data_IF_183044880202
#
_entry.id   IF_183044880202
#
_cell.length_a   1.000
_cell.length_b   1.000
_cell.length_c   1.000
_cell.angle_alpha   90.00
_cell.angle_beta   90.00
_cell.angle_gamma   90.00
#
_symmetry.space_group_name_H-M   'P 1'
#
loop_
_entity.id
_entity.type
_entity.pdbx_description
1 polymer ?
#
# COMPACT_ATOMS: atom_id res chain seq x y z
N UNK A 1 -23.00 -1.11 6.49
CA UNK A 1 -22.34 -1.61 5.68
C UNK A 1 -21.13 -2.85 6.05
N UNK A 2 -21.11 -3.99 5.53
CA UNK A 2 -20.30 -5.17 6.06
C UNK A 2 -19.16 -4.99 6.16
N UNK A 3 -18.80 -4.89 8.05
CA UNK A 3 -17.57 -4.74 8.20
C UNK A 3 -16.66 -5.98 8.09
N UNK A 4 -15.38 -5.79 7.48
CA UNK A 4 -13.99 -6.82 7.65
C UNK A 4 -13.64 -7.06 8.96
N UNK A 5 -13.96 -8.15 9.62
CA UNK A 5 -13.11 -8.68 10.83
C UNK A 5 -11.96 -9.55 10.66
N UNK A 6 -11.06 -8.63 11.57
CA UNK A 6 -10.10 -9.47 11.56
C UNK A 6 -9.33 -9.77 13.16
N UNK A 7 -8.24 -10.55 13.37
CA UNK A 7 -7.69 -10.72 14.46
C UNK A 7 -6.29 -9.69 14.49
N UNK A 8 -6.56 -8.84 15.48
CA UNK A 8 -5.70 -7.80 15.51
C UNK A 8 -5.94 -6.32 15.04
N UNK A 9 -6.96 -6.40 14.54
CA UNK A 9 -8.22 -4.99 13.76
C UNK A 9 -8.16 -4.05 15.31
N UNK A 10 -8.84 -4.02 16.21
CA UNK A 10 -8.70 -2.95 17.31
C UNK A 10 -7.25 -2.79 17.46
N UNK A 11 -6.09 -3.14 17.18
CA UNK A 11 -4.82 -2.35 17.90
C UNK A 11 -4.34 -2.08 16.54
N UNK A 12 -4.98 -2.25 15.04
CA UNK A 12 -4.57 -1.10 14.49
C UNK A 12 -4.98 -0.44 13.59
N UNK A 13 -6.68 -0.25 14.14
CA UNK A 13 -7.12 0.23 13.29
C UNK A 13 -7.12 1.81 13.54
N UNK A 14 -6.44 2.65 14.52
CA UNK A 14 -6.57 3.70 14.74
C UNK A 14 -4.93 4.14 15.19
N UNK A 15 -3.60 2.66 14.56
CA UNK A 15 -2.38 2.95 15.03
C UNK A 15 -1.89 4.44 13.93
N UNK A 16 -2.21 4.40 12.91
CA UNK A 16 -2.05 5.46 11.56
C UNK A 16 -2.16 6.85 12.25
N UNK A 17 -2.95 7.25 13.75
CA UNK A 17 -2.58 8.12 14.33
C UNK A 17 -1.14 8.04 15.67
N UNK A 18 -1.26 6.93 16.26
CA UNK A 18 -0.08 6.50 16.44
C UNK A 18 1.33 6.94 16.19
N UNK A 19 1.35 6.94 14.49
CA UNK A 19 2.65 7.09 13.88
C UNK A 19 3.68 8.63 14.74
N UNK A 20 4.68 8.45 14.76
CA UNK A 20 5.51 9.43 14.71
C UNK A 20 5.63 10.75 13.99
N UNK A 21 5.40 11.59 14.04
CA UNK A 21 5.90 12.83 13.18
C UNK A 21 7.43 12.88 12.94
N UNK A 22 8.11 12.23 11.90
CA UNK A 22 9.14 12.63 11.49
C UNK A 22 9.76 13.58 10.20
N UNK A 23 10.90 14.43 10.70
CA UNK A 23 10.87 15.01 9.91
C UNK A 23 11.79 14.76 8.26
N UNK A 24 11.62 14.68 7.38
CA UNK A 24 12.11 14.81 5.97
C UNK A 24 13.70 15.39 6.24
N UNK A 25 14.57 15.10 6.00
CA UNK A 25 15.88 15.24 5.51
C UNK A 25 16.14 15.23 4.36
N UNK A 26 16.62 16.58 3.68
CA UNK A 26 17.38 16.25 2.40
C UNK A 26 18.78 15.66 2.65
N UNK A 27 19.05 15.12 1.40
CA UNK A 27 20.48 14.12 1.56
C UNK A 27 21.28 14.77 0.15
N UNK A 28 20.69 14.87 -0.49
CA UNK A 28 21.07 15.01 -1.68
C UNK A 28 20.53 15.59 -3.30
N UNK A 29 20.54 15.92 -4.30
CA UNK A 29 19.27 16.23 -5.07
C UNK A 29 20.11 15.34 -6.44
N UNK A 30 19.47 15.52 -7.60
CA UNK A 30 20.13 14.39 -8.95
C UNK A 30 19.19 15.72 -9.97
N UNK A 31 20.05 16.02 -10.91
CA UNK A 31 19.80 16.55 -12.03
C UNK A 31 20.75 16.12 -13.19
N UNK A 32 20.48 16.26 -14.59
CA UNK A 32 20.93 16.00 -15.60
C UNK A 32 22.90 16.18 -15.67
N UNK A 33 23.15 16.71 -14.48
CA UNK A 33 24.92 17.19 -14.25
C UNK A 33 24.75 15.89 -13.14
N UNK A 34 24.21 15.30 -12.74
CA UNK A 34 24.30 14.43 -11.94
C UNK A 34 23.90 14.43 -10.00
N UNK A 35 24.43 14.07 -9.54
CA UNK A 35 24.37 14.64 -8.11
C UNK A 35 25.10 16.07 -7.10
N UNK A 36 24.19 17.31 -6.39
CA UNK A 36 24.56 17.76 -6.25
C UNK A 36 24.11 17.08 -4.48
N UNK A 37 25.15 18.10 -3.58
CA UNK A 37 25.20 17.89 -2.05
C UNK A 37 23.83 19.60 -1.35
N UNK A 38 23.35 19.89 -2.72
CA UNK A 38 22.85 20.97 -2.20
C UNK A 38 21.73 20.50 -2.82
N UNK A 39 20.31 21.43 -2.29
CA UNK A 39 18.53 21.45 -2.82
C UNK A 39 18.81 21.93 -3.82
N UNK A 40 18.47 21.49 -5.49
CA UNK A 40 18.05 22.15 -6.61
C UNK A 40 17.06 22.68 -7.07
N UNK A 41 16.37 22.18 -6.17
CA UNK A 41 14.87 23.31 -6.15
C UNK A 41 13.40 22.10 -6.82
N UNK A 42 14.20 20.74 -7.10
CA UNK A 42 13.11 20.25 -7.62
C UNK A 42 12.62 19.81 -6.64
N UNK A 43 10.94 19.53 -7.09
CA UNK A 43 9.87 19.18 -6.55
C UNK A 43 9.64 17.59 -6.75
N UNK A 44 10.27 16.92 -7.17
CA UNK A 44 10.28 15.33 -6.98
C UNK A 44 11.31 15.10 -6.35
N UNK A 45 10.56 14.01 -5.41
CA UNK A 45 11.49 13.83 -4.18
C UNK A 45 11.52 11.98 -4.03
N UNK A 46 12.45 11.29 -3.92
CA UNK A 46 12.62 9.92 -3.33
C UNK A 46 13.04 9.75 -2.05
N UNK A 47 12.24 9.55 -1.05
CA UNK A 47 12.51 9.36 0.39
C UNK A 47 12.41 7.44 0.41
N UNK A 48 13.64 7.52 1.40
CA UNK A 48 14.39 6.47 2.14
C UNK A 48 13.51 6.18 3.57
N UNK A 49 13.40 4.96 3.89
CA UNK A 49 12.86 4.80 5.51
C UNK A 49 11.32 3.86 5.45
N UNK A 50 11.05 3.59 6.69
CA UNK A 50 9.69 3.02 6.82
C UNK A 50 9.13 4.17 5.99
N UNK A 51 7.99 3.01 5.40
CA UNK A 51 6.71 4.02 4.95
C UNK A 51 5.65 4.14 5.46
N UNK A 52 5.56 3.70 6.52
CA UNK A 52 4.44 4.44 7.56
C UNK A 52 4.87 5.36 8.20
N UNK A 53 6.03 5.78 8.43
CA UNK A 53 6.35 7.02 9.49
C UNK A 53 6.90 8.08 7.85
N UNK A 54 7.23 7.36 6.50
CA UNK A 54 7.20 8.61 5.44
C UNK A 54 5.66 8.80 5.23
N UNK A 55 4.74 7.87 5.13
CA UNK A 55 3.14 8.81 4.71
C UNK A 55 2.99 9.73 6.04
N UNK A 56 3.47 9.60 7.08
CA UNK A 56 2.85 10.57 8.27
C UNK A 56 3.41 11.39 8.62
N UNK A 57 5.02 11.29 7.52
CA UNK A 57 5.51 12.61 7.95
C UNK A 57 5.15 13.88 6.48
N UNK A 58 4.38 13.22 5.56
CA UNK A 58 4.26 14.37 4.28
C UNK A 58 2.74 14.49 4.50
N UNK A 59 1.73 14.32 5.79
CA UNK A 59 0.72 14.79 5.72
C UNK A 59 0.61 16.54 6.16
N UNK A 60 1.38 17.14 6.80
CA UNK A 60 1.75 18.52 7.10
C UNK A 60 1.67 18.99 5.94
N UNK A 61 2.52 18.58 4.50
CA UNK A 61 2.80 19.17 3.49
C UNK A 61 1.47 18.98 2.37
N UNK A 62 1.16 17.77 2.48
CA UNK A 62 0.26 16.79 1.42
C UNK A 62 -0.98 16.30 2.04
N UNK A 63 -1.42 16.28 2.95
CA UNK A 63 -2.75 16.71 3.42
C UNK A 63 -4.08 16.94 2.54
N UNK A 64 -4.67 16.41 2.04
CA UNK A 64 -5.71 16.25 1.14
C UNK A 64 -5.50 17.23 -0.19
N UNK A 65 -3.98 16.51 -1.27
CA UNK A 65 -3.50 17.48 -2.68
C UNK A 65 -3.17 16.41 -3.20
N UNK A 66 -2.81 15.36 -3.13
CA UNK A 66 -2.00 14.31 -3.84
C UNK A 66 -3.30 13.90 -4.98
N UNK A 67 -3.12 14.11 -6.34
CA UNK A 67 -4.21 13.90 -7.49
C UNK A 67 -3.95 12.61 -7.80
N UNK A 68 -2.95 11.53 -7.19
CA UNK A 68 -2.69 10.20 -8.24
C UNK A 68 -2.13 9.55 -7.14
N UNK A 69 -2.19 8.29 -6.55
CA UNK A 69 -1.32 8.05 -5.88
C UNK A 69 -1.52 6.23 -6.73
N UNK A 70 -0.06 5.53 -6.40
CA UNK A 70 -0.26 4.20 -7.17
C UNK A 70 0.82 3.29 -6.51
N UNK A 71 0.55 2.78 -5.84
CA UNK A 71 1.18 1.75 -4.49
C UNK A 71 0.72 0.01 -5.04
N UNK A 72 2.12 -1.09 -5.35
CA UNK A 72 2.58 -2.10 -5.03
C UNK A 72 2.84 -2.55 -3.99
N UNK A 73 2.00 -3.22 -2.87
CA UNK A 73 2.28 -3.69 -1.69
C UNK A 73 2.52 -5.02 -1.97
N UNK A 74 3.20 -5.98 -1.08
CA UNK A 74 2.98 -7.27 -1.17
C UNK A 74 2.07 -7.86 -1.47
N UNK A 75 2.37 -8.80 -2.50
CA UNK A 75 1.14 -9.98 -2.98
C UNK A 75 0.68 -11.01 -2.07
N UNK A 76 1.68 -10.94 -0.85
CA UNK A 76 1.22 -12.30 0.51
C UNK A 76 1.70 -13.35 -0.29
N UNK A 77 2.05 -13.71 -1.14
CA UNK A 77 2.26 -15.29 -2.49
C UNK A 77 2.59 -16.07 -0.80
N UNK A 78 2.24 -17.52 -0.89
CA UNK A 78 2.49 -18.53 0.10
C UNK A 78 3.68 -19.11 -0.34
N UNK A 79 4.84 -19.00 -1.06
CA UNK A 79 6.04 -19.63 -1.39
C UNK A 79 7.06 -19.41 -0.58
N UNK A 80 6.44 -19.42 0.61
CA UNK A 80 8.03 -19.93 2.00
C UNK A 80 9.33 -20.63 1.93
N UNK A 81 9.35 -21.44 0.38
CA UNK A 81 11.09 -22.50 0.53
C UNK A 81 11.89 -21.85 0.22
N UNK A 82 12.32 -20.60 0.33
CA UNK A 82 13.94 -20.81 0.39
C UNK A 82 14.37 -19.79 1.55
N UNK A 83 14.61 -20.27 2.20
CA UNK A 83 15.16 -20.14 3.59
C UNK A 83 16.46 -19.55 3.75
N UNK A 84 16.87 -18.97 2.25
CA UNK A 84 18.38 -18.78 2.19
C UNK A 84 18.63 -17.57 1.31
N UNK A 85 18.00 -16.99 0.70
CA UNK A 85 18.58 -15.63 0.11
C UNK A 85 18.49 -13.96 0.74
N UNK A 86 19.97 -13.73 0.90
CA UNK A 86 19.54 -12.15 1.20
C UNK A 86 18.76 -11.29 0.19
N UNK A 87 17.93 -10.49 1.26
CA UNK A 87 16.95 -10.00 0.67
C UNK A 87 16.30 -8.63 0.18
N UNK A 88 16.05 -8.38 -0.62
CA UNK A 88 15.78 -6.86 -1.48
C UNK A 88 14.04 -6.57 -1.30
N UNK A 89 13.73 -7.56 -1.48
CA UNK A 89 12.05 -7.33 -1.50
C UNK A 89 11.29 -8.69 -1.13
N UNK A 90 10.59 -8.51 0.09
CA UNK A 90 9.65 -9.94 0.84
C UNK A 90 8.21 -9.37 0.22
N UNK A 91 7.45 -10.17 -1.38
CA UNK A 91 6.11 -10.32 -1.14
C UNK A 91 5.32 -11.02 0.08
N UNK A 92 5.88 -10.93 1.38
CA UNK A 92 5.76 -11.63 2.32
C UNK A 92 5.61 -10.84 3.24
N UNK A 93 4.57 -10.62 4.47
CA UNK A 93 4.38 -10.31 5.72
C UNK A 93 5.27 -10.59 6.73
N UNK A 94 6.27 -12.02 6.34
CA UNK A 94 6.80 -12.05 7.01
C UNK A 94 8.55 -11.81 7.41
N UNK A 95 8.65 -10.16 7.11
CA UNK A 95 9.73 -9.28 7.66
C UNK A 95 10.07 -9.35 8.65
N UNK A 96 11.38 -9.40 9.61
CA UNK A 96 11.44 -9.54 10.90
C UNK A 96 10.83 -8.29 11.52
N UNK A 97 11.01 -6.82 10.61
CA UNK A 97 10.78 -5.81 11.43
C UNK A 97 9.08 -5.54 11.20
N UNK A 98 8.38 -5.87 10.35
CA UNK A 98 7.34 -6.06 10.24
C UNK A 98 6.37 -7.21 11.25
N UNK A 99 7.15 -8.44 11.78
CA UNK A 99 6.79 -9.01 12.34
C UNK A 99 7.59 -8.83 14.55
N UNK A 100 8.27 -8.20 14.01
CA UNK A 100 8.96 -7.55 15.44
C UNK A 100 7.68 -6.26 16.11
N UNK A 101 7.24 -5.30 14.45
CA UNK A 101 5.84 -4.75 14.86
C UNK A 101 4.87 -5.40 15.05
N UNK A 102 4.66 -6.07 14.75
CA UNK A 102 3.11 -6.91 15.02
C UNK A 102 3.27 -7.28 16.29
N UNK A 103 4.25 -8.14 16.63
CA UNK A 103 4.23 -8.34 18.36
C UNK A 103 4.29 -7.53 19.20
N UNK A 104 4.62 -6.56 18.88
CA UNK A 104 4.11 -5.14 19.88
C UNK A 104 2.94 -4.43 19.49
N UNK A 105 2.53 -4.52 18.46
CA UNK A 105 1.55 -3.59 18.45
C UNK A 105 0.22 -4.88 19.02
N UNK A 106 0.27 -6.16 18.29
CA UNK A 106 -1.18 -7.14 18.69
C UNK A 106 -0.80 -7.77 19.54
N UNK A 107 0.52 -8.04 20.19
CA UNK A 107 0.63 -8.85 21.30
C UNK A 107 0.49 -10.04 21.18
N UNK A 108 0.22 -10.77 22.23
CA UNK A 108 0.53 -12.50 22.10
C UNK A 108 -0.69 -12.72 21.05
N UNK A 109 -1.87 -11.63 20.95
CA UNK A 109 -2.49 -12.55 19.60
C UNK A 109 -2.14 -12.49 18.55
N UNK A 110 -0.66 -12.29 18.29
CA UNK A 110 0.54 -12.35 17.17
C UNK A 110 0.89 -13.55 16.77
N UNK A 111 0.57 -14.31 18.19
CA UNK A 111 0.90 -15.88 17.59
C UNK A 111 -0.22 -16.83 16.63
N UNK A 112 -1.78 -16.38 16.74
CA UNK A 112 -2.35 -16.94 16.22
C UNK A 112 -2.65 -16.24 14.56
N UNK A 113 -2.61 -15.55 14.63
CA UNK A 113 -2.42 -14.43 13.50
C UNK A 113 -2.59 -15.49 12.35
N UNK A 114 -3.59 -15.12 10.88
CA UNK A 114 -3.24 -15.48 9.90
C UNK A 114 -2.15 -15.03 8.86
N UNK A 115 -2.15 -15.58 7.78
CA UNK A 115 -0.82 -14.45 6.67
C UNK A 115 -1.76 -13.50 6.31
N UNK A 116 -3.04 -13.57 6.39
CA UNK A 116 -4.15 -12.86 5.63
C UNK A 116 -4.07 -11.56 7.13
N UNK A 117 -4.16 -12.16 8.46
CA UNK A 117 -4.30 -10.85 9.26
C UNK A 117 -3.52 -9.96 9.55
N UNK A 118 -2.23 -10.47 8.97
CA UNK A 118 -1.08 -10.04 9.42
C UNK A 118 -0.89 -9.25 8.13
N UNK A 119 -1.33 -9.37 6.89
CA UNK A 119 -1.14 -8.19 5.85
C UNK A 119 -2.18 -7.79 6.22
N UNK A 120 -3.42 -7.33 6.76
CA UNK A 120 -4.70 -6.64 7.10
C UNK A 120 -3.73 -5.87 8.04
N UNK A 121 -3.19 -6.11 9.16
CA UNK A 121 -2.62 -5.34 9.79
C UNK A 121 -1.37 -4.19 9.74
N UNK A 122 -0.60 -4.61 8.79
CA UNK A 122 0.24 -3.88 7.80
C UNK A 122 -0.51 -3.08 6.82
N UNK A 123 -0.85 -3.46 6.06
CA UNK A 123 -1.77 -2.27 5.22
C UNK A 123 -2.74 -1.35 5.97
N UNK A 124 -3.62 -1.80 7.04
CA UNK A 124 -4.77 -1.15 7.01
C UNK A 124 -4.20 0.83 7.54
N UNK A 125 -3.41 1.06 8.29
CA UNK A 125 -3.06 2.02 8.77
C UNK A 125 -1.91 2.95 7.50
N UNK A 126 -1.31 2.09 6.68
CA UNK A 126 -1.08 2.77 5.47
C UNK A 126 -2.01 2.88 4.58
N UNK A 127 -3.05 2.35 4.30
CA UNK A 127 -4.05 3.15 3.65
C UNK A 127 -4.62 4.21 4.07
N UNK A 128 -4.77 4.38 5.40
CA UNK A 128 -5.56 5.13 6.22
C UNK A 128 -4.88 6.92 6.31
N UNK A 129 -3.17 6.35 5.61
CA UNK A 129 -2.29 7.63 5.52
C UNK A 129 -2.77 8.09 3.69
N UNK A 130 -2.71 7.13 3.55
CA UNK A 130 -2.52 7.01 1.56
C UNK A 130 -4.42 7.84 1.46
N UNK A 131 -5.41 7.46 2.18
CA UNK A 131 -6.60 8.33 1.82
C UNK A 131 -6.61 9.73 2.71
N UNK A 132 -5.81 9.91 3.59
CA UNK A 132 -5.60 11.10 4.16
C UNK A 132 -4.74 12.29 2.99
N UNK A 133 -3.68 11.74 2.53
CA UNK A 133 -2.78 12.41 1.52
C UNK A 133 -3.67 12.59 0.61
N UNK A 134 -4.54 11.96 0.15
CA UNK A 134 -5.46 11.87 -1.19
C UNK A 134 -6.34 13.16 -1.48
N UNK A 135 -6.44 13.89 -2.82
CA UNK A 135 -7.09 15.50 -2.84
C UNK A 135 -8.69 14.68 -3.05
N UNK A 136 -9.35 15.39 -2.97
CA UNK A 136 -10.87 15.22 -2.90
C UNK A 136 -11.52 14.33 -4.67
N UNK A 137 -10.69 14.88 -5.82
CA UNK A 137 -10.41 14.62 -7.10
C UNK A 137 -9.34 13.49 -7.18
N UNK A 138 -8.73 13.04 -6.48
CA UNK A 138 -8.02 12.29 -5.95
C UNK A 138 -8.10 10.59 -6.84
N UNK A 139 -7.17 10.09 -6.98
CA UNK A 139 -7.41 8.69 -7.39
C UNK A 139 -5.97 7.68 -6.84
N UNK A 140 -6.48 6.43 -6.39
CA UNK A 140 -5.47 5.69 -5.53
C UNK A 140 -5.45 4.08 -6.91
N UNK A 141 -4.70 3.64 -7.39
CA UNK A 141 -4.45 2.45 -8.16
C UNK A 141 -3.80 1.64 -7.61
N UNK A 142 -4.26 0.51 -7.02
CA UNK A 142 -3.66 -0.44 -6.37
C UNK A 142 -3.39 -1.58 -6.48
N UNK A 143 -1.98 -2.22 -7.37
CA UNK A 143 -1.24 -3.50 -7.96
C UNK A 143 -1.96 -4.34 -6.72
N UNK A 144 -2.29 -5.74 -6.97
CA UNK A 144 -2.49 -6.85 -6.19
C UNK A 144 -3.14 -7.96 -7.37
N UNK A 145 -2.88 -9.05 -6.59
CA UNK A 145 -3.06 -10.74 -7.13
C UNK A 145 -4.29 -11.31 -6.79
N UNK A 146 -4.78 -12.21 -6.96
CA UNK A 146 -5.75 -13.15 -6.30
C UNK A 146 -5.45 -13.74 -5.09
N UNK A 147 -3.97 -13.68 -4.43
CA UNK A 147 -3.94 -13.84 -3.29
C UNK A 147 -4.55 -13.08 -1.80
N UNK A 148 -4.41 -11.25 -2.01
CA UNK A 148 -5.12 -10.62 -1.62
C UNK A 148 -6.22 -9.73 -2.08
N UNK A 149 -6.65 -9.81 -3.74
CA UNK A 149 -7.49 -9.60 -4.14
C UNK A 149 -8.61 -8.79 -3.20
N UNK A 150 -9.68 -9.82 -2.94
CA UNK A 150 -10.57 -9.80 -2.34
C UNK A 150 -10.52 -9.53 -1.02
N UNK A 151 -9.36 -9.54 -0.41
CA UNK A 151 -9.30 -8.75 1.11
C UNK A 151 -9.06 -7.41 0.73
N UNK A 152 -8.14 -6.69 0.38
CA UNK A 152 -7.51 -5.36 0.03
C UNK A 152 -9.38 -4.69 -0.71
N UNK A 153 -10.08 -5.18 -1.74
CA UNK A 153 -11.31 -4.62 -1.86
C UNK A 153 -12.47 -4.37 -0.48
N UNK A 154 -12.45 -5.28 0.15
CA UNK A 154 -13.22 -5.12 1.21
C UNK A 154 -12.19 -4.11 2.27
N UNK A 155 -11.13 -4.37 2.61
CA UNK A 155 -10.88 -3.00 3.17
C UNK A 155 -10.28 -1.60 2.93
N UNK A 156 -10.68 -1.63 1.33
CA UNK A 156 -10.57 -0.52 0.48
C UNK A 156 -12.37 0.28 0.53
N UNK A 157 -13.14 -0.88 0.42
CA UNK A 157 -14.64 -0.11 0.79
C UNK A 157 -14.75 0.47 1.75
N UNK A 158 -14.28 0.08 3.22
CA UNK A 158 -14.23 0.25 4.88
C UNK A 158 -13.85 1.44 4.64
N UNK A 159 -12.53 2.06 4.18
CA UNK A 159 -11.47 3.26 4.56
C UNK A 159 -12.09 4.34 3.59
N UNK A 160 -12.57 3.73 2.18
CA UNK A 160 -12.41 4.67 1.00
C UNK A 160 -13.96 5.08 0.45
N UNK A 161 -14.83 3.98 0.98
CA UNK A 161 -16.17 3.77 0.67
C UNK A 161 -16.87 3.18 -0.47
N UNK A 162 -17.67 1.94 -0.42
CA UNK A 162 -18.01 1.29 -1.43
C UNK A 162 -18.07 1.91 -3.13
N UNK A 163 -19.02 3.29 -3.13
CA UNK A 163 -19.49 3.85 -3.63
C UNK A 163 -18.26 4.16 -4.46
N UNK A 164 -17.33 4.56 -3.75
CA UNK A 164 -16.01 5.51 -4.42
C UNK A 164 -14.73 4.79 -5.04
N UNK A 165 -15.39 3.31 -4.79
CA UNK A 165 -15.07 2.38 -6.26
C UNK A 165 -15.02 2.49 -7.61
N UNK A 166 -14.32 2.68 -8.40
CA UNK A 166 -13.93 2.88 -9.72
C UNK A 166 -14.04 1.72 -10.87
N UNK A 167 -12.95 0.93 -10.72
CA UNK A 167 -12.87 -0.20 -11.38
C UNK A 167 -11.55 -1.37 -10.76
N UNK A 168 -11.80 -1.82 -11.35
CA UNK A 168 -10.82 -3.63 -10.77
C UNK A 168 -10.33 -3.95 -12.75
N UNK A 169 -8.92 -3.42 -12.88
CA UNK A 169 -8.76 -3.45 -13.46
C UNK A 169 -7.76 -4.66 -14.11
N UNK A 170 -7.96 -5.71 -15.25
CA UNK A 170 -7.08 -6.81 -15.40
C UNK A 170 -5.66 -6.72 -15.69
N UNK A 171 -4.75 -6.71 -15.39
CA UNK A 171 -3.66 -6.14 -16.24
C UNK A 171 -2.73 -7.87 -16.49
N UNK A 172 -2.72 -7.94 -17.80
CA UNK A 172 -1.95 -9.10 -18.03
C UNK A 172 -0.45 -8.84 -17.92
N UNK A 173 0.22 -10.55 -17.33
CA UNK A 173 1.33 -10.27 -16.86
C UNK A 173 1.73 -11.68 -18.24
N UNK A 174 3.13 -11.17 -18.77
CA UNK A 174 3.95 -12.57 -19.80
C UNK A 174 4.48 -13.29 -18.83
N UNK A 175 4.08 -13.43 -17.40
CA UNK A 175 5.25 -13.92 -16.58
C UNK A 175 5.50 -15.73 -16.60
N UNK A 176 6.31 -15.97 -15.84
CA UNK A 176 7.06 -17.30 -15.83
C UNK A 176 6.27 -18.05 -15.33
N UNK A 177 5.58 -18.73 -16.53
CA UNK A 177 4.15 -19.70 -16.64
C UNK A 177 5.12 -21.19 -15.70
N UNK A 178 4.52 -21.21 -14.56
CA UNK A 178 4.76 -22.83 -14.24
C UNK A 178 4.04 -24.03 -15.02
N UNK A 179 5.81 -24.48 -15.86
CA UNK A 179 4.99 -25.43 -17.28
C UNK A 179 3.85 -26.54 -16.54
N UNK A 180 4.21 -26.76 -14.94
CA UNK A 180 3.53 -27.69 -14.03
C UNK A 180 1.77 -27.49 -13.79
N UNK A 181 1.67 -26.36 -14.06
CA UNK A 181 0.50 -25.99 -13.60
C UNK A 181 -0.27 -25.87 -15.04
N UNK A 182 -1.59 -26.77 -14.13
CA UNK A 182 -2.85 -27.34 -15.15
C UNK A 182 -4.02 -26.27 -15.54
N UNK A 183 -3.86 -24.88 -15.07
CA UNK A 183 -4.33 -23.65 -15.01
C UNK A 183 -3.15 -22.83 -15.14
N UNK A 184 -3.42 -21.85 -16.17
CA UNK A 184 -2.39 -20.60 -16.09
C UNK A 184 -2.86 -19.34 -15.66
N UNK A 185 -2.07 -19.01 -14.69
CA UNK A 185 -2.88 -17.36 -14.56
C UNK A 185 -1.98 -16.64 -14.62
N UNK A 186 -2.33 -15.13 -15.37
CA UNK A 186 -1.55 -14.56 -16.49
C UNK A 186 -2.12 -13.12 -16.50
N UNK A 187 -2.65 -13.02 -15.44
CA UNK A 187 -2.84 -11.50 -14.76
C UNK A 187 -3.02 -11.45 -13.44
N UNK A 188 -2.96 -9.97 -13.30
CA UNK A 188 -2.83 -9.33 -12.13
C UNK A 188 -4.07 -8.32 -11.78
N UNK A 189 -4.35 -8.19 -10.78
CA UNK A 189 -5.77 -6.87 -10.39
C UNK A 189 -5.22 -5.19 -10.40
N UNK A 190 -5.45 -4.43 -10.57
CA UNK A 190 -5.19 -2.89 -9.87
C UNK A 190 -6.61 -2.65 -9.75
N UNK A 191 -6.88 -2.27 -8.71
CA UNK A 191 -8.03 -1.76 -8.05
C UNK A 191 -7.67 -0.43 -8.03
N UNK A 192 -9.08 0.46 -8.81
CA UNK A 192 -9.12 1.70 -8.43
C UNK A 192 -10.20 2.72 -7.70
N UNK A 193 -9.60 3.20 -6.68
CA UNK A 193 -10.89 4.21 -5.81
C UNK A 193 -10.91 5.53 -6.07
N UNK A 194 -11.17 6.60 -5.85
CA UNK A 194 -11.54 7.62 -5.72
C UNK A 194 -11.51 8.85 -4.19
N UNK A 195 -11.74 9.52 -4.16
CA UNK A 195 -12.12 10.21 -2.99
C UNK A 195 -13.43 10.77 -3.43
N UNK A 196 -13.65 11.37 -4.11
CA UNK A 196 -15.11 11.74 -4.52
C UNK A 196 -15.61 11.32 -6.52
N UNK A 197 -16.21 9.95 -6.75
CA UNK A 197 -16.21 9.79 -7.77
C UNK A 197 -16.96 11.18 -8.55
N UNK A 198 -17.84 11.74 -8.05
CA UNK A 198 -18.69 12.81 -8.71
C UNK A 198 -17.72 13.86 -9.22
N UNK A 199 -16.69 14.16 -8.92
CA UNK A 199 -15.69 15.06 -9.56
C UNK A 199 -14.74 14.55 -10.77
N UNK A 200 -15.07 13.03 -10.98
CA UNK A 200 -14.39 12.67 -12.39
C UNK A 200 -15.09 13.22 -13.68
N UNK A 201 -14.41 14.55 -13.58
CA UNK A 201 -14.41 15.14 -15.19
C UNK A 201 -14.96 14.08 -16.33
N UNK A 202 -15.37 13.98 -16.92
CA UNK A 202 -15.74 12.95 -17.89
C UNK A 202 -15.05 13.53 -19.32
N UNK A 203 -13.93 12.98 -20.05
CA UNK A 203 -13.35 13.25 -20.80
C UNK A 203 -14.23 14.28 -21.99
N UNK A 204 -13.77 15.46 -21.86
CA UNK A 204 -14.45 16.26 -22.96
C UNK A 204 -14.08 15.86 -24.75
N UNK A 205 -15.38 15.21 -25.03
CA UNK A 205 -15.39 14.66 -26.59
C UNK A 205 -15.00 13.36 -27.00
N UNK A 206 -15.61 12.81 -26.91
CA UNK A 206 -16.65 11.53 -27.65
C UNK A 206 -17.97 11.79 -28.34
#
# INVERSE_FOLDING_TARGET
>A
MPTLEWIGKSKVINHHQDVPFRVLESKYSFDENGQHNEDNGSENMIIRGDNLEALKALLPRYEGRVKCIYIDPPYNTAKSSEKNKAWVYSDNVDDPKIQAWINITVGNEGEDLTRHDKWLCMMYPRLKLLYKLLAEDGIIFISIDDNEADTLHMVCDEIFGRRNFVAQLVWRSDGNFDNQAKIKICHEYILCYMKNPDLLGLPSGV
#
